data_IF_310073191104
#
_entry.id   IF_310073191104
#
_cell.length_a   1.000
_cell.length_b   1.000
_cell.length_c   1.000
_cell.angle_alpha   90.00
_cell.angle_beta   90.00
_cell.angle_gamma   90.00
#
_symmetry.space_group_name_H-M   'P 1'
#
loop_
_entity.id
_entity.type
_entity.pdbx_description
1 polymer ?
#
# COMPACT_ATOMS: atom_id res chain seq x y z
N UNK A 1 -17.77 4.39 5.36
CA UNK A 1 -16.87 3.73 6.26
C UNK A 1 -17.30 2.30 6.97
N UNK A 2 -17.02 1.33 6.52
CA UNK A 2 -17.36 -0.17 7.55
C UNK A 2 -16.81 0.26 9.07
N UNK A 3 -17.07 -0.84 9.60
CA UNK A 3 -16.62 -0.96 10.97
C UNK A 3 -15.27 -1.53 11.09
N UNK A 4 -15.05 -2.53 10.41
CA UNK A 4 -13.75 -3.02 10.24
C UNK A 4 -12.74 -2.22 9.71
N UNK A 5 -12.73 -1.26 8.75
CA UNK A 5 -11.75 -0.53 8.67
C UNK A 5 -11.72 0.87 9.44
N UNK A 6 -12.92 1.28 10.05
CA UNK A 6 -12.66 1.77 11.49
C UNK A 6 -11.61 1.27 12.54
N UNK A 7 -12.16 0.36 12.48
CA UNK A 7 -11.19 -0.80 13.92
C UNK A 7 -9.49 -0.30 13.60
N UNK A 8 -9.59 -0.81 12.36
CA UNK A 8 -8.17 -0.90 11.99
C UNK A 8 -7.40 0.60 11.93
N UNK A 9 -8.18 1.37 11.75
CA UNK A 9 -8.08 3.02 11.94
C UNK A 9 -7.46 3.36 12.75
N UNK A 10 -8.33 3.07 13.92
CA UNK A 10 -8.30 2.73 15.59
C UNK A 10 -6.76 2.38 15.98
N UNK A 11 -6.68 1.13 15.28
CA UNK A 11 -5.74 0.22 16.12
C UNK A 11 -3.82 0.67 15.41
N UNK A 12 -4.24 1.38 14.11
CA UNK A 12 -3.29 1.61 13.48
C UNK A 12 -2.89 3.04 13.49
N UNK A 13 -3.54 4.12 13.50
CA UNK A 13 -3.67 5.14 13.60
C UNK A 13 -2.91 6.57 12.48
N UNK A 14 -3.04 6.05 11.14
CA UNK A 14 -2.61 6.39 10.11
C UNK A 14 -2.08 7.97 10.68
N UNK A 15 -0.99 8.68 10.44
CA UNK A 15 -0.81 9.72 9.93
C UNK A 15 -0.52 10.44 8.74
N UNK A 16 -1.52 10.55 7.80
CA UNK A 16 -1.41 11.10 6.36
C UNK A 16 -0.83 10.14 5.29
N UNK A 17 -0.53 9.08 5.99
CA UNK A 17 0.56 7.92 4.90
C UNK A 17 -0.42 6.61 5.16
N UNK A 18 -0.78 6.02 3.84
CA UNK A 18 -0.64 4.49 4.25
C UNK A 18 -0.21 3.63 4.30
N UNK A 19 -0.25 2.47 4.35
CA UNK A 19 0.98 1.46 4.16
C UNK A 19 1.69 1.18 3.15
N UNK A 20 1.32 1.53 2.15
CA UNK A 20 2.36 1.55 1.05
C UNK A 20 3.01 2.81 0.90
N UNK A 21 2.98 3.89 1.77
CA UNK A 21 3.55 4.98 1.33
C UNK A 21 3.29 6.31 0.96
N UNK A 22 1.50 5.92 0.29
CA UNK A 22 1.08 6.65 -0.50
C UNK A 22 0.01 7.99 0.20
N UNK A 23 0.21 8.77 -0.11
CA UNK A 23 -0.55 10.14 0.92
C UNK A 23 -2.03 9.65 0.69
N UNK A 24 -2.24 9.83 2.00
CA UNK A 24 -3.85 10.14 2.49
C UNK A 24 -4.40 11.78 1.81
N UNK A 25 -5.42 11.70 1.20
CA UNK A 25 -5.87 12.71 0.96
C UNK A 25 -7.26 12.60 0.98
N UNK A 26 -8.48 13.62 0.58
CA UNK A 26 -9.81 13.45 0.42
C UNK A 26 -9.91 12.98 -0.77
N UNK A 27 -9.47 13.10 -1.88
CA UNK A 27 -9.16 12.86 -3.44
C UNK A 27 -8.66 11.41 -3.13
N UNK A 28 -7.97 10.99 -2.62
CA UNK A 28 -7.21 9.82 -1.87
C UNK A 28 -7.66 9.00 -0.63
N UNK A 29 -8.76 8.42 -0.41
CA UNK A 29 -9.18 8.04 0.91
C UNK A 29 -9.17 6.56 1.19
N UNK A 30 -8.62 6.18 2.43
CA UNK A 30 -8.26 4.69 2.43
C UNK A 30 -9.27 3.56 2.62
N UNK A 31 -8.81 2.65 1.87
CA UNK A 31 -9.66 2.18 1.76
C UNK A 31 -9.20 0.83 2.71
N UNK A 32 -10.27 -0.44 2.44
CA UNK A 32 -9.37 -1.94 2.97
C UNK A 32 -9.05 -2.53 1.99
N UNK A 33 -7.94 -3.21 2.30
CA UNK A 33 -6.79 -4.63 1.52
C UNK A 33 -7.34 -5.66 2.08
N UNK A 34 -7.40 -6.48 1.47
CA UNK A 34 -7.45 -8.64 1.86
C UNK A 34 -6.03 -8.68 1.53
N UNK A 35 -5.48 -8.98 2.50
CA UNK A 35 -4.23 -9.20 2.43
C UNK A 35 -4.04 -10.86 2.13
N UNK A 36 -5.20 -12.10 2.26
CA UNK A 36 -5.65 -12.91 1.75
C UNK A 36 -6.68 -12.91 1.12
N UNK A 37 -6.58 -13.23 -0.22
CA UNK A 37 -8.10 -12.82 -1.34
C UNK A 37 -8.98 -13.21 -0.98
N UNK A 38 -9.72 -12.84 -0.74
CA UNK A 38 -11.48 -13.79 -0.78
C UNK A 38 -11.63 -14.50 -1.83
N UNK A 39 -10.94 -14.82 -2.94
CA UNK A 39 -11.26 -16.30 -3.63
C UNK A 39 -10.51 -17.23 -2.92
N UNK A 40 -9.53 -16.73 -2.41
CA UNK A 40 -8.52 -18.03 -1.29
C UNK A 40 -9.38 -18.17 -0.08
N UNK A 41 -10.70 -17.92 0.24
CA UNK A 41 -11.21 -17.81 2.05
C UNK A 41 -10.83 -16.27 2.64
N UNK A 42 -9.70 -15.70 1.95
CA UNK A 42 -9.74 -14.63 3.41
C UNK A 42 -11.16 -13.70 2.99
N UNK A 43 -11.39 -13.54 4.41
CA UNK A 43 -12.44 -12.85 5.20
C UNK A 43 -11.57 -11.20 5.55
N UNK A 44 -13.10 -10.21 5.10
CA UNK A 44 -12.86 -9.43 6.26
C UNK A 44 -12.80 -8.60 7.33
N UNK A 45 -11.66 -9.11 8.26
CA UNK A 45 -11.38 -9.21 9.74
C UNK A 45 -10.20 -8.19 9.41
N UNK A 46 -10.06 -7.99 10.68
CA UNK A 46 -9.05 -6.93 11.64
C UNK A 46 -7.92 -7.32 11.42
N UNK A 47 -7.51 -9.13 11.33
CA UNK A 47 -6.54 -9.88 10.89
C UNK A 47 -6.16 -10.02 9.94
N UNK A 48 -6.73 -9.35 9.24
CA UNK A 48 -6.65 -9.84 7.30
C UNK A 48 -6.96 -8.48 6.28
N UNK A 49 -7.08 -7.48 7.28
CA UNK A 49 -6.71 -6.54 6.53
C UNK A 49 -5.05 -5.33 6.62
N UNK A 50 -5.18 -4.22 5.31
CA UNK A 50 -4.37 -3.94 5.49
C UNK A 50 -4.76 -2.41 5.49
N UNK A 51 -4.63 -1.08 5.78
CA UNK A 51 -5.15 0.02 5.52
C UNK A 51 -4.41 0.62 3.98
N UNK A 52 -5.09 0.80 2.85
CA UNK A 52 -4.52 1.23 1.88
C UNK A 52 -5.36 1.87 1.51
N UNK A 53 -4.85 3.77 0.58
CA UNK A 53 -5.70 4.41 -0.41
C UNK A 53 -6.26 3.91 -1.78
N UNK A 54 -7.05 4.26 -2.45
CA UNK A 54 -7.46 3.78 -3.21
C UNK A 54 -6.21 4.24 -4.40
N UNK A 55 -5.49 4.56 -4.35
CA UNK A 55 -4.57 5.11 -5.62
C UNK A 55 -3.85 3.73 -5.13
N UNK A 56 -2.93 3.57 -3.99
CA UNK A 56 -2.16 2.32 -3.15
C UNK A 56 -2.61 1.25 -4.22
N UNK A 57 -4.11 0.91 -3.43
CA UNK A 57 -4.54 -0.16 -3.95
C UNK A 57 -4.43 -0.65 -5.49
N UNK A 58 -4.90 0.26 -6.19
CA UNK A 58 -5.16 0.28 -7.62
C UNK A 58 -3.61 -0.08 -8.05
N UNK A 59 -2.40 0.79 -7.25
CA UNK A 59 -1.31 0.48 -7.89
C UNK A 59 -0.64 -0.73 -7.57
N UNK A 60 -0.91 -1.33 -6.27
CA UNK A 60 -0.73 -2.77 -5.97
C UNK A 60 -1.57 -3.76 -6.97
N UNK A 61 -2.72 -3.94 -7.67
CA UNK A 61 -3.39 -4.57 -8.19
C UNK A 61 -2.82 -4.25 -9.48
N UNK A 62 -1.93 -3.41 -9.99
CA UNK A 62 -0.83 -2.81 -11.50
C UNK A 62 0.56 -4.39 -10.94
N UNK A 63 1.02 -3.47 -10.01
CA UNK A 63 2.43 -5.20 -9.71
C UNK A 63 1.60 -6.03 -9.91
N UNK A 64 0.85 -6.26 -9.00
CA UNK A 64 0.33 -8.44 -9.18
C UNK A 64 0.27 -8.04 -10.18
N UNK A 65 0.05 -7.60 -11.62
CA UNK A 65 -0.61 -8.04 -13.20
C UNK A 65 0.75 -7.81 -13.62
N UNK A 66 2.28 -7.36 -13.20
CA UNK A 66 3.37 -7.32 -13.74
C UNK A 66 4.07 -8.14 -13.63
N UNK A 67 4.55 -8.10 -11.64
CA UNK A 67 5.57 -8.68 -11.33
C UNK A 67 4.49 -9.17 -9.75
N UNK A 68 4.63 -10.34 -9.96
CA UNK A 68 3.54 -10.92 -9.31
C UNK A 68 5.08 -11.54 -8.05
N UNK A 69 6.06 -11.58 -7.93
CA UNK A 69 7.00 -11.60 -7.12
C UNK A 69 7.39 -10.51 -6.19
N UNK A 70 7.12 -9.46 -6.70
CA UNK A 70 6.82 -8.16 -5.91
C UNK A 70 5.85 -7.73 -5.46
N UNK A 71 4.86 -7.99 -5.72
CA UNK A 71 3.56 -8.30 -5.31
C UNK A 71 3.01 -9.17 -3.95
N UNK A 72 3.66 -10.26 -3.94
CA UNK A 72 3.99 -11.56 -3.00
C UNK A 72 5.08 -10.39 -1.96
N UNK A 73 6.11 -10.26 -2.13
CA UNK A 73 7.16 -9.33 -0.82
C UNK A 73 6.32 -8.05 -0.59
N UNK A 74 5.27 -7.50 -0.98
CA UNK A 74 5.02 -6.31 -0.91
C UNK A 74 3.79 -6.50 0.64
N UNK A 75 2.81 -8.15 -0.04
CA UNK A 75 1.97 -8.32 0.61
C UNK A 75 2.24 -9.05 1.73
N UNK A 76 3.58 -9.90 1.82
CA UNK A 76 4.01 -9.90 2.76
C UNK A 76 4.49 -8.89 3.90
N UNK A 77 5.02 -7.86 3.77
CA UNK A 77 5.25 -6.69 4.68
C UNK A 77 3.83 -6.21 4.41
N UNK A 78 2.78 -5.97 4.16
CA UNK A 78 1.60 -5.83 4.92
C UNK A 78 1.08 -6.64 5.92
N UNK A 79 1.21 -7.95 5.90
CA UNK A 79 1.25 -8.81 6.57
C UNK A 79 1.63 -8.92 7.22
N UNK A 80 2.94 -8.61 7.80
CA UNK A 80 3.62 -8.48 9.15
C UNK A 80 3.00 -6.62 10.05
N UNK A 81 3.06 -5.69 9.18
CA UNK A 81 2.23 -4.83 9.76
C UNK A 81 1.25 -5.12 10.78
N UNK A 82 0.32 -5.62 10.15
CA UNK A 82 -0.89 -6.37 10.19
C UNK A 82 -0.68 -7.08 11.66
N UNK A 83 0.20 -7.88 12.11
CA UNK A 83 0.68 -8.58 13.11
C UNK A 83 0.90 -7.96 14.33
N UNK A 84 1.98 -6.90 14.48
CA UNK A 84 2.18 -6.25 14.96
C UNK A 84 1.78 -5.20 15.73
N UNK A 85 0.31 -5.57 15.05
CA UNK A 85 -0.71 -4.29 15.98
C UNK A 85 -0.28 -2.60 16.36
N UNK A 86 1.01 -2.17 15.53
CA UNK A 86 1.12 -0.64 15.41
C UNK A 86 1.65 -0.42 13.98
N UNK A 87 1.52 0.82 14.08
CA UNK A 87 1.94 1.90 13.24
C UNK A 87 3.37 0.91 12.03
N UNK A 88 3.41 1.15 10.78
CA UNK A 88 4.52 0.97 10.09
C UNK A 88 5.70 1.02 10.52
N UNK A 89 6.76 0.78 10.85
CA UNK A 89 7.82 1.23 11.41
C UNK A 89 8.82 1.86 10.57
N UNK A 90 9.81 2.79 10.63
CA UNK A 90 10.82 3.44 9.59
C UNK A 90 11.17 2.46 8.86
N UNK A 91 11.82 1.35 9.19
CA UNK A 91 12.69 0.26 8.70
C UNK A 91 11.85 -0.24 7.43
N UNK A 92 10.22 -0.71 8.01
CA UNK A 92 9.33 -1.30 7.10
C UNK A 92 8.87 0.02 6.28
N UNK A 93 8.77 1.09 6.55
CA UNK A 93 8.42 2.17 5.58
C UNK A 93 10.03 2.19 4.22
N UNK A 94 10.98 1.97 4.75
CA UNK A 94 12.01 2.11 3.74
C UNK A 94 12.39 0.67 3.28
N UNK A 95 11.52 -0.23 3.60
CA UNK A 95 11.57 -1.81 2.75
C UNK A 95 10.79 -1.55 1.87
N UNK A 96 9.41 -0.82 1.88
CA UNK A 96 8.19 -0.67 1.05
C UNK A 96 8.77 -0.14 -0.09
N UNK A 97 9.34 1.54 0.37
CA UNK A 97 10.01 2.30 -0.75
C UNK A 97 10.79 1.79 -1.81
N UNK A 98 11.80 1.18 -1.22
CA UNK A 98 12.48 0.17 -1.80
C UNK A 98 11.97 -0.98 -3.05
N UNK A 99 10.90 -1.52 -2.35
CA UNK A 99 9.67 -2.97 -3.16
C UNK A 99 9.23 -2.06 -4.56
N UNK A 100 8.39 -0.75 -3.82
CA UNK A 100 7.90 -0.04 -5.22
C UNK A 100 9.13 0.75 -6.00
N UNK A 101 10.58 1.30 -5.63
CA UNK A 101 11.36 1.73 -6.07
C UNK A 101 11.44 0.82 -7.66
N UNK A 102 11.61 -0.32 -7.11
CA UNK A 102 12.22 -1.68 -7.80
C UNK A 102 11.00 -1.96 -8.98
N UNK A 103 10.00 -1.68 -8.44
CA UNK A 103 8.65 -1.93 -9.63
C UNK A 103 9.09 -0.55 -10.78
N UNK A 104 8.75 0.25 -10.37
CA UNK A 104 8.88 1.67 -10.87
C UNK A 104 9.92 1.48 -11.45
N UNK A 105 11.42 1.38 -11.29
CA UNK A 105 12.60 1.55 -12.15
C UNK A 105 12.20 0.17 -13.83
N UNK A 106 11.42 -1.06 -12.80
CA UNK A 106 11.75 -2.06 -14.06
C UNK A 106 10.56 -1.80 -15.20
N UNK A 107 9.41 -1.22 -14.65
CA UNK A 107 7.97 -0.67 -15.80
C UNK A 107 8.12 0.48 -16.14
N UNK A 108 8.82 1.60 -15.51
CA UNK A 108 8.71 3.09 -15.75
C UNK A 108 8.19 3.20 -17.03
N UNK A 109 8.64 2.89 -17.88
CA UNK A 109 8.35 3.19 -19.74
C UNK A 109 7.18 2.32 -19.71
N UNK A 110 6.10 1.38 -19.29
CA UNK A 110 5.47 0.48 -19.53
C UNK A 110 4.01 1.85 -19.06
N UNK A 111 2.83 1.10 -19.68
CA UNK A 111 1.69 1.88 -19.30
C UNK A 111 0.81 1.29 -18.48
N UNK A 112 -0.09 1.50 -17.73
CA UNK A 112 -0.75 1.25 -16.96
C UNK A 112 -2.31 1.02 -17.46
N UNK A 113 -3.35 0.73 -16.88
CA UNK A 113 -4.39 0.21 -17.46
C UNK A 113 -5.31 0.86 -18.52
N UNK A 114 -5.02 2.43 -18.01
CA UNK A 114 -5.59 3.29 -18.82
C UNK A 114 -4.71 4.08 -20.15
N UNK A 115 -3.59 2.86 -20.22
CA UNK A 115 -2.94 3.41 -21.23
C UNK A 115 -1.53 4.85 -21.22
N UNK A 116 -1.58 5.23 -20.24
CA UNK A 116 -0.81 6.04 -20.17
C UNK A 116 0.51 5.67 -19.39
N UNK A 117 1.56 6.58 -19.48
CA UNK A 117 2.57 5.75 -18.68
C UNK A 117 2.55 5.96 -17.09
N UNK A 118 3.80 5.03 -16.31
CA UNK A 118 3.51 5.32 -15.09
C UNK A 118 4.39 6.38 -14.65
N UNK A 119 3.62 6.71 -13.68
CA UNK A 119 3.81 8.46 -12.92
C UNK A 119 4.19 7.98 -11.44
N UNK A 120 5.12 8.74 -11.69
CA UNK A 120 6.09 8.36 -9.94
C UNK A 120 5.54 9.55 -9.13
N UNK A 121 5.24 10.45 -9.27
CA UNK A 121 4.48 11.04 -8.06
C UNK A 121 2.97 10.48 -7.65
N UNK A 122 2.86 9.35 -8.51
CA UNK A 122 1.29 8.53 -7.58
C UNK A 122 1.96 7.46 -5.98
N UNK A 123 3.22 7.86 -5.75
CA UNK A 123 3.55 7.47 -4.36
C UNK A 123 4.54 7.53 -4.09
N UNK A 124 4.75 7.95 -2.66
CA UNK A 124 6.09 8.54 -1.97
C UNK A 124 7.21 7.50 -1.82
N UNK A 125 8.44 8.01 -3.06
CA UNK A 125 9.77 7.74 -2.47
C UNK A 125 10.42 8.01 -1.38
N UNK A 126 11.50 7.31 -1.29
CA UNK A 126 12.31 7.76 0.00
C UNK A 126 13.19 8.75 -0.51
N UNK A 127 13.07 9.72 0.74
CA UNK A 127 13.52 10.99 0.42
C UNK A 127 13.01 11.96 -0.38
N UNK A 128 11.53 11.72 -0.23
CA UNK A 128 10.71 12.61 -1.25
C UNK A 128 10.14 13.82 -0.26
N UNK A 129 9.70 14.83 -0.76
CA UNK A 129 9.61 16.08 0.65
C UNK A 129 8.42 15.33 1.62
N UNK A 130 7.94 14.45 1.48
CA UNK A 130 6.60 13.73 2.29
C UNK A 130 7.17 13.44 3.84
N UNK A 131 8.57 12.85 3.20
CA UNK A 131 9.14 12.46 4.79
C UNK A 131 9.73 13.19 5.34
N UNK A 132 10.08 14.44 4.86
CA UNK A 132 10.48 15.61 5.91
C UNK A 132 9.27 16.38 6.32
N UNK A 133 8.56 16.10 5.90
CA UNK A 133 7.07 17.37 6.28
C UNK A 133 6.28 16.73 7.87
N UNK A 134 6.71 15.27 7.48
CA UNK A 134 6.28 14.92 9.26
C UNK A 134 6.30 15.35 10.37
#
# INVERSE_FOLDING_TARGET
MDFVTRELITIYKPKGIDWMNFKITRENPMTYHHIEKREFGGKKTIENGAILTRNSHQYLHLIESKEDKLYYAINQLLKLINKQKMPPTEEQRQIMDFLLEEFYEIHKEDKNAKGKPLIKEKYILKGEPLTMKY
#
